data_IF_329493645693
#
_entry.id   IF_329493645693
#
_cell.length_a   1.000
_cell.length_b   1.000
_cell.length_c   1.000
_cell.angle_alpha   90.00
_cell.angle_beta   90.00
_cell.angle_gamma   90.00
#
_symmetry.space_group_name_H-M   'P 1'
#
loop_
_entity.id
_entity.type
_entity.pdbx_description
1 polymer ?
#
# COMPACT_ATOMS: atom_id res chain seq x y z
N UNK A 1 29.05 -11.15 -3.08
CA UNK A 1 28.55 -9.91 -2.70
C UNK A 1 27.59 -8.56 -4.21
N UNK A 2 26.20 -8.97 -4.32
CA UNK A 2 25.75 -8.08 -5.48
C UNK A 2 26.72 -7.18 -5.64
N UNK A 3 26.84 -6.43 -6.93
CA UNK A 3 27.50 -5.52 -7.55
C UNK A 3 26.73 -4.62 -8.15
N UNK A 4 25.94 -3.11 -8.39
CA UNK A 4 25.10 -2.76 -8.89
C UNK A 4 25.61 -2.25 -10.35
N UNK A 5 24.84 -2.60 -11.81
CA UNK A 5 25.89 -1.99 -12.53
C UNK A 5 25.55 -0.53 -13.49
N UNK A 6 24.28 -0.75 -13.36
CA UNK A 6 23.38 0.39 -13.86
C UNK A 6 21.93 0.76 -13.00
N UNK A 7 21.49 2.05 -13.30
CA UNK A 7 20.33 2.47 -12.70
C UNK A 7 18.88 2.52 -13.64
N UNK A 8 18.30 1.84 -13.26
CA UNK A 8 16.37 2.12 -14.04
C UNK A 8 15.89 2.69 -13.53
N UNK A 9 14.88 3.45 -14.76
CA UNK A 9 13.85 4.58 -14.10
C UNK A 9 13.15 3.88 -13.40
N UNK A 10 12.02 3.72 -12.74
CA UNK A 10 10.96 3.89 -12.08
C UNK A 10 10.23 4.67 -12.72
N UNK A 11 9.00 4.42 -13.73
CA UNK A 11 8.23 5.76 -14.15
C UNK A 11 6.78 5.89 -13.27
N UNK A 12 6.49 7.09 -13.56
CA UNK A 12 4.85 6.90 -13.26
C UNK A 12 4.70 8.48 -12.39
N UNK A 13 6.09 8.53 -11.70
CA UNK A 13 5.59 9.25 -10.91
C UNK A 13 6.71 10.72 -10.45
N UNK A 14 6.57 12.17 -10.21
CA UNK A 14 7.68 13.34 -10.42
C UNK A 14 7.78 12.90 -8.58
N UNK A 15 8.35 13.28 -8.51
CA UNK A 15 8.65 12.91 -6.90
C UNK A 15 9.69 13.55 -6.41
N UNK A 16 9.85 14.35 -5.01
CA UNK A 16 10.86 14.67 -4.36
C UNK A 16 11.35 14.24 -3.19
N UNK A 17 11.34 12.98 -2.72
CA UNK A 17 12.09 12.29 -1.69
C UNK A 17 11.57 10.70 -1.98
N UNK A 18 12.16 9.96 -1.81
CA UNK A 18 12.47 8.38 -1.78
C UNK A 18 12.80 7.75 -0.31
N UNK A 19 12.14 6.96 0.26
CA UNK A 19 12.25 6.31 1.89
C UNK A 19 11.90 4.58 1.59
N UNK A 20 13.09 3.93 2.21
CA UNK A 20 12.86 2.26 1.97
C UNK A 20 12.43 2.02 3.13
N UNK A 21 12.08 0.89 3.27
CA UNK A 21 11.85 -0.18 4.64
C UNK A 21 12.64 -1.67 3.89
N UNK A 22 12.58 -2.45 4.90
CA UNK A 22 12.61 -4.17 4.71
C UNK A 22 12.48 -4.31 3.34
N UNK A 23 10.84 -3.89 3.08
CA UNK A 23 9.90 -4.64 2.01
C UNK A 23 9.61 -4.14 0.97
N UNK A 24 9.35 -2.22 0.66
CA UNK A 24 9.10 -1.23 0.02
C UNK A 24 9.31 -0.28 -0.20
N UNK A 25 9.10 0.51 -1.13
CA UNK A 25 10.06 1.84 -1.03
C UNK A 25 8.60 2.96 -1.02
N UNK A 26 9.03 3.93 -0.37
CA UNK A 26 7.88 4.98 -0.53
C UNK A 26 8.26 6.25 -0.95
N UNK A 27 7.51 6.75 -1.54
CA UNK A 27 7.70 8.28 -1.70
C UNK A 27 6.97 9.21 -1.65
N UNK A 28 7.66 10.81 -1.22
CA UNK A 28 6.42 11.71 -1.39
C UNK A 28 7.19 12.66 -3.02
N UNK A 29 5.91 12.63 -3.32
CA UNK A 29 5.38 13.36 -4.73
C UNK A 29 6.30 14.95 -4.93
N UNK A 30 6.12 16.11 -5.55
CA UNK A 30 6.14 17.29 -5.72
C UNK A 30 5.26 17.98 -5.26
N UNK A 31 3.88 17.61 -5.14
CA UNK A 31 2.71 17.72 -5.14
C UNK A 31 2.60 17.40 -3.44
N UNK A 32 3.02 17.03 -2.32
CA UNK A 32 3.42 16.77 -1.43
C UNK A 32 2.13 15.60 -1.37
N UNK A 33 1.96 15.05 -1.93
CA UNK A 33 1.20 13.38 -1.76
C UNK A 33 2.03 12.32 -1.68
N UNK A 34 1.86 11.05 -0.68
CA UNK A 34 2.63 10.39 -0.10
C UNK A 34 2.09 8.97 -1.44
N UNK A 35 3.21 8.11 -2.30
CA UNK A 35 2.58 7.39 -2.96
C UNK A 35 3.66 5.82 -2.19
N UNK A 36 2.91 4.31 -2.34
CA UNK A 36 4.12 3.36 -1.83
C UNK A 36 3.83 2.44 -2.96
N UNK A 37 4.97 1.92 -3.79
CA UNK A 37 5.50 0.95 -4.37
C UNK A 37 4.90 -0.56 -3.96
N UNK A 38 4.42 -1.21 -5.01
CA UNK A 38 3.53 -2.58 -4.76
C UNK A 38 4.24 -3.17 -5.96
N UNK A 39 4.42 -4.61 -5.26
CA UNK A 39 5.20 -5.98 -6.03
C UNK A 39 6.58 -6.15 -6.20
N UNK A 40 6.75 -5.36 -5.49
CA UNK A 40 8.50 -5.58 -5.06
C UNK A 40 8.71 -7.06 -4.64
N UNK A 41 10.14 -7.42 -5.14
CA UNK A 41 10.73 -8.55 -5.45
C UNK A 41 11.88 -9.15 -5.12
N UNK A 42 12.48 -10.04 -5.08
CA UNK A 42 13.36 -10.59 -5.13
C UNK A 42 13.77 -10.73 -6.58
N UNK A 43 12.73 -11.46 -7.44
CA UNK A 43 12.33 -11.27 -8.98
C UNK A 43 12.18 -10.01 -9.60
N UNK A 44 11.65 -8.95 -8.74
CA UNK A 44 11.42 -7.72 -9.60
C UNK A 44 11.40 -6.60 -8.35
N UNK A 45 12.59 -6.33 -8.11
CA UNK A 45 13.30 -5.04 -7.60
C UNK A 45 12.50 -4.01 -7.71
N UNK A 46 11.87 -3.23 -8.44
CA UNK A 46 11.55 -2.55 -9.25
C UNK A 46 10.37 -2.46 -8.77
N UNK A 47 9.50 -3.57 -8.61
CA UNK A 47 8.12 -3.35 -8.41
C UNK A 47 6.88 -3.07 -9.60
N UNK A 48 5.50 -3.41 -9.44
CA UNK A 48 4.80 -3.19 -10.64
C UNK A 48 4.26 -1.66 -10.47
N UNK A 49 3.64 -0.98 -9.83
CA UNK A 49 3.05 0.38 -9.31
C UNK A 49 2.94 0.91 -8.17
N UNK A 50 2.64 2.23 -8.11
CA UNK A 50 2.58 3.60 -7.37
C UNK A 50 1.38 3.29 -6.79
N UNK A 51 0.91 2.99 -5.23
CA UNK A 51 -0.10 3.42 -5.02
C UNK A 51 -0.24 4.98 -3.83
N UNK A 52 -1.16 5.40 -4.27
CA UNK A 52 -1.45 6.81 -3.15
C UNK A 52 -2.07 6.27 -2.12
N UNK A 53 -1.42 7.06 -1.51
CA UNK A 53 -1.71 6.84 0.32
C UNK A 53 -2.83 8.38 0.29
N UNK A 54 -3.90 8.30 1.39
CA UNK A 54 -4.37 9.25 1.60
C UNK A 54 -3.22 10.43 2.39
N UNK A 55 -3.38 11.95 2.28
CA UNK A 55 -2.86 12.92 2.67
C UNK A 55 -1.81 13.35 2.29
N UNK A 56 -1.30 14.24 2.90
CA UNK A 56 0.26 15.00 2.17
C UNK A 56 0.97 15.00 3.53
N UNK A 57 2.17 15.54 3.25
CA UNK A 57 3.50 15.47 3.87
C UNK A 57 4.15 16.73 3.21
N UNK A 58 5.21 17.28 4.41
CA UNK A 58 6.18 18.15 3.99
C UNK A 58 7.64 17.42 3.83
N UNK A 59 7.63 16.95 5.01
CA UNK A 59 8.63 15.47 5.05
C UNK A 59 8.14 14.01 5.65
N UNK A 60 8.83 12.75 5.18
CA UNK A 60 8.05 11.71 6.04
C UNK A 60 9.57 11.18 6.02
N UNK A 61 9.37 9.83 7.16
CA UNK A 61 10.47 8.70 7.26
C UNK A 61 9.37 7.41 7.37
N UNK A 62 10.20 6.31 6.81
CA UNK A 62 9.66 4.85 7.11
C UNK A 62 10.81 3.86 8.19
N UNK A 63 10.09 3.18 8.83
CA UNK A 63 10.79 2.34 9.52
C UNK A 63 11.30 1.26 8.82
N UNK A 64 12.00 0.42 9.31
CA UNK A 64 12.55 -1.02 8.73
C UNK A 64 11.28 -1.76 8.21
N UNK A 65 10.43 -1.54 9.44
CA UNK A 65 9.03 -2.60 9.75
C UNK A 65 8.05 -1.64 9.26
N UNK A 66 8.24 -0.91 7.93
CA UNK A 66 7.18 -0.47 7.12
C UNK A 66 5.93 0.63 8.08
N UNK A 67 6.45 1.31 9.09
CA UNK A 67 5.62 2.36 9.65
C UNK A 67 6.11 3.58 9.53
N UNK A 68 5.35 4.19 8.95
CA UNK A 68 5.07 5.69 8.42
C UNK A 68 4.94 6.73 9.79
N UNK A 69 5.80 7.62 9.37
CA UNK A 69 6.53 9.08 10.28
C UNK A 69 5.81 10.13 9.16
N UNK A 70 5.25 11.37 9.50
CA UNK A 70 4.91 12.23 8.45
C UNK A 70 4.97 13.78 9.49
N UNK A 71 5.91 15.11 8.73
CA UNK A 71 5.27 16.09 8.98
C UNK A 71 4.22 16.65 8.32
N UNK A 72 3.09 17.10 8.32
CA UNK A 72 2.27 17.47 7.74
C UNK A 72 2.46 19.07 7.40
N UNK A 73 1.64 19.85 6.63
CA UNK A 73 2.14 20.78 5.94
C UNK A 73 1.90 21.66 6.84
N UNK A 74 0.74 21.40 7.93
CA UNK A 74 1.15 22.65 9.21
C UNK A 74 1.94 22.25 10.26
N UNK A 75 3.04 21.13 9.96
CA UNK A 75 3.93 21.41 10.82
C UNK A 75 3.92 20.66 11.85
N UNK A 76 2.45 20.05 12.35
CA UNK A 76 2.34 19.23 12.74
C UNK A 76 2.92 17.26 12.58
N UNK A 77 3.38 16.28 13.44
CA UNK A 77 3.98 15.02 13.36
C UNK A 77 2.87 14.09 13.88
N UNK A 78 3.04 13.71 12.75
CA UNK A 78 1.71 12.52 12.12
C UNK A 78 2.03 10.76 12.04
N UNK A 79 1.86 9.63 13.11
CA UNK A 79 2.10 8.54 12.48
C UNK A 79 0.71 7.82 11.40
N UNK A 80 1.32 7.39 10.26
CA UNK A 80 0.49 6.41 9.95
C UNK A 80 -0.31 4.95 10.67
N UNK A 81 -1.95 4.94 10.78
CA UNK A 81 -2.27 3.81 11.29
C UNK A 81 -2.99 2.81 10.26
N UNK A 82 -2.05 1.50 10.16
CA UNK A 82 -2.71 0.94 9.44
C UNK A 82 -3.58 -0.28 10.15
N UNK A 83 -4.68 -0.36 9.59
CA UNK A 83 -5.87 -2.05 10.10
C UNK A 83 -5.51 -2.92 9.17
N UNK A 84 -5.44 -4.25 9.10
CA UNK A 84 -6.14 -5.10 8.32
C UNK A 84 -7.20 -5.51 8.51
N UNK A 85 -8.11 -5.53 7.75
CA UNK A 85 -8.53 -6.07 7.37
C UNK A 85 -9.03 -7.38 7.45
N UNK A 86 -9.76 -8.38 8.76
CA UNK A 86 -10.12 -9.57 8.21
C UNK A 86 -10.21 -10.18 6.60
N UNK A 87 -9.20 -11.17 6.11
CA UNK A 87 -10.56 -11.72 4.89
C UNK A 87 -11.15 -12.58 5.29
N UNK A 88 -12.59 -12.02 5.07
CA UNK A 88 -13.84 -13.05 5.57
C UNK A 88 -13.39 -14.48 4.49
N UNK A 89 -13.38 -15.94 4.93
CA UNK A 89 -12.78 -16.77 4.76
C UNK A 89 -13.88 -16.93 3.45
N UNK A 90 -13.30 -17.33 2.20
CA UNK A 90 -13.78 -17.43 1.33
C UNK A 90 -14.71 -18.41 1.56
N UNK A 91 -15.36 -19.09 1.17
CA UNK A 91 -16.51 -20.29 1.36
C UNK A 91 -16.15 -21.20 0.26
N UNK A 92 -15.28 -22.29 0.13
CA UNK A 92 -14.74 -22.97 -1.30
C UNK A 92 -16.51 -23.28 -1.77
N UNK A 93 -16.22 -23.02 -2.48
CA UNK A 93 -17.45 -23.47 -3.30
C UNK A 93 -17.49 -24.67 -3.61
N UNK A 94 -19.13 -24.91 -2.55
CA UNK A 94 -19.35 -25.97 -2.44
C UNK A 94 -20.08 -26.63 -4.26
N UNK A 95 -19.86 -27.85 -4.84
CA UNK A 95 -19.52 -28.51 -6.07
C UNK A 95 -20.98 -29.38 -5.03
N UNK A 96 -22.39 -28.98 -5.76
CA UNK A 96 -22.83 -30.63 -5.78
C UNK A 96 -24.31 -29.97 -5.09
N UNK A 97 -25.65 -30.83 -5.44
CA UNK A 97 -26.91 -29.85 -5.37
C UNK A 97 -27.89 -30.43 -4.07
N UNK A 98 -28.72 -29.12 -3.97
CA UNK A 98 -30.16 -28.93 -3.42
C UNK A 98 -30.52 -29.94 -2.38
N UNK A 99 -31.76 -30.05 -1.98
CA UNK A 99 -33.16 -28.90 -1.73
C UNK A 99 -33.07 -27.58 -0.65
N UNK A 100 -34.02 -26.78 -0.59
CA UNK A 100 -35.04 -26.50 0.05
C UNK A 100 -34.45 -25.77 1.62
N UNK A 101 -34.85 -24.76 1.68
CA UNK A 101 -34.65 -23.83 3.42
C UNK A 101 -34.35 -22.28 2.69
N UNK A 102 -35.74 -21.48 3.00
CA UNK A 102 -35.57 -19.99 3.09
C UNK A 102 -34.60 -19.60 3.84
N UNK A 103 -33.28 -18.77 2.76
CA UNK A 103 -32.72 -17.69 4.36
C UNK A 103 -32.88 -16.33 3.47
N UNK A 104 -33.64 -16.10 4.34
CA UNK A 104 -33.79 -14.34 3.82
C UNK A 104 -32.45 -13.60 4.69
N UNK A 105 -31.59 -13.23 4.16
CA UNK A 105 -30.59 -12.26 4.48
C UNK A 105 -30.50 -11.60 4.20
N UNK A 106 -31.31 -10.48 3.20
CA UNK A 106 -31.15 -9.09 2.91
C UNK A 106 -30.03 -8.42 3.80
N UNK A 107 -29.02 -8.05 4.06
CA UNK A 107 -28.63 -7.08 4.66
C UNK A 107 -27.26 -6.93 3.94
N UNK A 108 -26.95 -5.75 3.11
CA UNK A 108 -26.45 -4.32 3.03
C UNK A 108 -26.16 -3.98 2.04
N UNK A 109 -27.44 -3.33 1.50
CA UNK A 109 -27.42 -2.28 0.71
C UNK A 109 -26.35 -0.80 0.74
N UNK A 110 -25.17 -0.83 0.14
CA UNK A 110 -24.34 0.39 0.48
C UNK A 110 -25.23 1.73 -0.10
N UNK A 111 -25.03 2.76 0.67
CA UNK A 111 -25.25 4.04 0.51
C UNK A 111 -23.89 4.76 1.09
#
# INVERSE_FOLDING_TARGET
MPVGTDWELVPGLAVRQLELSCRTAWVRCVNGDLARRYGISDRNPAGDYWKKVPGSANWFTVTPEDELWAVTPIGGLSRRLTKLLPQAPSKPASCGPAPGGEDVEDEWELI
#
